data_IF_178993812064
#
_entry.id   IF_178993812064
#
_cell.length_a   1.000
_cell.length_b   1.000
_cell.length_c   1.000
_cell.angle_alpha   90.00
_cell.angle_beta   90.00
_cell.angle_gamma   90.00
#
_symmetry.space_group_name_H-M   'P 1'
#
loop_
_entity.id
_entity.type
_entity.pdbx_description
1 polymer ?
#
# COMPACT_ATOMS: atom_id res chain seq x y z
N UNK A 1 -8.93 -11.12 11.48
CA UNK A 1 -9.89 -10.64 10.99
C UNK A 1 -10.60 -12.06 10.94
N UNK A 2 -10.80 -13.73 10.44
CA UNK A 2 -11.61 -14.29 10.52
C UNK A 2 -11.66 -15.43 12.00
N UNK A 3 -10.29 -16.00 11.96
CA UNK A 3 -10.55 -16.51 13.10
C UNK A 3 -10.72 -15.57 14.85
N UNK A 4 -9.93 -14.66 14.85
CA UNK A 4 -10.17 -13.49 15.81
C UNK A 4 -11.62 -13.11 16.35
N UNK A 5 -12.42 -13.41 15.09
CA UNK A 5 -13.68 -12.74 14.98
C UNK A 5 -14.34 -14.22 15.54
N UNK A 6 -14.46 -15.33 14.85
CA UNK A 6 -14.96 -16.69 15.44
C UNK A 6 -15.05 -16.67 16.58
N UNK A 7 -13.60 -16.76 17.40
CA UNK A 7 -12.76 -16.98 18.35
C UNK A 7 -14.20 -15.94 19.72
N UNK A 8 -13.79 -14.64 18.97
CA UNK A 8 -14.41 -13.69 19.76
C UNK A 8 -15.89 -13.89 20.33
N UNK A 9 -16.85 -14.22 19.35
CA UNK A 9 -18.16 -14.60 18.81
C UNK A 9 -18.47 -15.68 20.26
N UNK A 10 -17.51 -16.64 19.85
CA UNK A 10 -17.67 -17.82 20.37
C UNK A 10 -17.71 -18.03 22.16
N UNK A 11 -16.42 -16.74 22.42
CA UNK A 11 -16.48 -16.62 23.71
C UNK A 11 -17.45 -15.71 24.32
N UNK A 12 -17.90 -14.86 23.40
CA UNK A 12 -18.97 -13.95 24.24
C UNK A 12 -20.90 -14.92 24.19
N UNK A 13 -20.86 -15.84 23.15
CA UNK A 13 -21.87 -16.55 23.39
C UNK A 13 -21.95 -17.77 23.71
N UNK A 14 -20.70 -18.35 24.66
CA UNK A 14 -20.92 -19.80 25.08
C UNK A 14 -20.23 -19.89 26.24
N UNK A 15 -19.28 -18.81 26.72
CA UNK A 15 -18.45 -18.23 27.99
C UNK A 15 -19.39 -17.35 28.96
N UNK A 16 -18.92 -16.18 28.10
CA UNK A 16 -19.01 -14.86 29.24
C UNK A 16 -20.90 -14.96 29.48
N UNK A 17 -21.69 -14.41 28.54
CA UNK A 17 -23.04 -14.86 28.96
C UNK A 17 -23.98 -15.77 27.61
N UNK A 18 -23.91 -17.25 27.91
CA UNK A 18 -25.11 -17.63 27.35
C UNK A 18 -26.08 -17.40 27.29
N UNK A 19 -26.52 -17.44 26.00
CA UNK A 19 -28.24 -16.60 25.46
C UNK A 19 -28.41 -17.82 24.44
N UNK A 20 -29.72 -18.68 25.10
CA UNK A 20 -30.63 -19.25 24.42
C UNK A 20 -31.86 -18.63 23.82
N UNK A 21 -31.30 -18.08 22.74
CA UNK A 21 -32.52 -16.87 21.85
C UNK A 21 -33.42 -18.11 20.60
N UNK A 22 -34.60 -18.46 20.52
CA UNK A 22 -34.85 -18.84 19.63
C UNK A 22 -34.72 -20.63 19.68
N UNK A 23 -34.04 -21.13 20.71
CA UNK A 23 -34.12 -22.50 21.03
C UNK A 23 -32.72 -23.41 20.00
N UNK A 24 -32.09 -22.25 19.27
CA UNK A 24 -30.95 -22.35 18.85
C UNK A 24 -29.25 -22.57 20.02
N UNK A 25 -28.52 -23.55 19.90
CA UNK A 25 -27.26 -23.72 20.32
C UNK A 25 -26.80 -22.21 20.83
N UNK A 26 -26.06 -22.63 21.89
CA UNK A 26 -25.15 -21.42 22.23
C UNK A 26 -23.38 -21.15 21.20
N UNK A 27 -23.30 -22.24 20.56
CA UNK A 27 -22.18 -21.95 19.46
C UNK A 27 -22.66 -22.13 17.70
N UNK A 28 -23.74 -21.27 17.79
CA UNK A 28 -24.03 -21.54 16.60
C UNK A 28 -23.50 -20.97 15.10
N UNK A 29 -22.20 -21.90 14.96
CA UNK A 29 -21.42 -21.79 13.93
C UNK A 29 -21.79 -21.31 12.36
N UNK A 30 -22.79 -22.00 11.97
CA UNK A 30 -23.58 -21.35 10.68
C UNK A 30 -24.05 -19.67 10.71
N UNK A 31 -24.34 -18.87 12.03
CA UNK A 31 -24.62 -17.87 11.78
C UNK A 31 -23.62 -17.12 12.55
N UNK A 32 -22.25 -17.23 13.03
CA UNK A 32 -21.08 -16.54 13.15
C UNK A 32 -20.65 -16.30 11.92
N UNK A 33 -20.44 -17.28 11.12
CA UNK A 33 -19.87 -17.26 9.36
C UNK A 33 -19.86 -15.80 8.62
N UNK A 34 -21.05 -15.19 8.11
CA UNK A 34 -20.91 -14.09 7.49
C UNK A 34 -20.83 -12.85 8.31
N UNK A 35 -20.72 -12.76 10.18
CA UNK A 35 -19.96 -11.52 10.96
C UNK A 35 -18.42 -11.67 10.43
N UNK A 36 -18.09 -12.96 10.74
CA UNK A 36 -16.44 -13.53 10.45
C UNK A 36 -15.85 -13.49 9.08
N UNK A 37 -16.83 -13.22 7.80
CA UNK A 37 -16.33 -13.21 6.89
C UNK A 37 -16.16 -11.59 6.62
N UNK A 38 -16.92 -11.15 7.30
CA UNK A 38 -17.49 -9.15 7.17
C UNK A 38 -15.49 -8.42 8.09
N UNK A 39 -15.78 -9.27 8.84
CA UNK A 39 -14.56 -8.91 9.57
C UNK A 39 -13.02 -9.45 8.54
N UNK A 40 -13.14 -10.70 8.69
CA UNK A 40 -12.14 -10.71 7.34
C UNK A 40 -11.83 -9.80 6.31
N UNK A 41 -12.75 -9.40 5.47
CA UNK A 41 -12.54 -8.60 4.59
C UNK A 41 -12.20 -7.17 5.08
N UNK A 42 -12.76 -6.76 5.99
CA UNK A 42 -12.40 -5.41 6.67
C UNK A 42 -10.76 -5.46 6.79
N UNK A 43 -10.62 -6.21 7.39
CA UNK A 43 -9.17 -6.79 8.42
C UNK A 43 -8.00 -6.43 6.87
N UNK A 44 -8.51 -7.42 6.12
CA UNK A 44 -7.78 -7.34 4.55
C UNK A 44 -7.49 -6.13 3.87
N UNK A 45 -8.95 -5.20 3.74
CA UNK A 45 -8.99 -3.78 3.08
C UNK A 45 -7.92 -2.84 3.93
N UNK A 46 -7.96 -3.05 5.14
CA UNK A 46 -7.35 -2.15 6.11
C UNK A 46 -5.68 -2.50 6.11
N UNK A 47 -5.71 -3.49 6.36
CA UNK A 47 -4.15 -4.14 6.48
C UNK A 47 -3.83 -3.63 5.08
N UNK A 48 -4.17 -4.20 3.66
CA UNK A 48 -3.10 -3.53 2.30
C UNK A 48 -3.15 -2.20 2.07
N UNK A 49 -4.28 -1.15 2.20
CA UNK A 49 -4.25 0.13 2.72
C UNK A 49 -3.27 0.58 3.53
N UNK A 50 -2.65 -0.04 4.56
CA UNK A 50 -1.95 0.46 6.06
C UNK A 50 -0.28 -0.17 5.24
N UNK A 51 -0.54 -1.49 4.21
CA UNK A 51 0.49 -1.78 3.97
C UNK A 51 1.20 -0.80 2.86
N UNK A 52 0.28 -0.12 2.06
CA UNK A 52 0.49 0.27 0.84
C UNK A 52 1.22 2.26 1.63
N UNK A 53 0.31 2.27 2.25
CA UNK A 53 0.84 3.86 2.69
C UNK A 53 2.19 3.90 3.68
N UNK A 54 2.42 2.66 4.30
CA UNK A 54 3.56 2.20 4.94
C UNK A 54 4.77 2.35 4.06
N UNK A 55 4.68 1.78 2.78
CA UNK A 55 5.48 1.26 1.70
C UNK A 55 6.02 2.07 0.46
N UNK A 56 5.04 2.29 0.50
CA UNK A 56 4.99 4.15 -0.09
C UNK A 56 5.44 5.39 0.28
N UNK A 57 6.34 5.34 1.44
CA UNK A 57 6.19 6.55 2.49
C UNK A 57 5.55 7.53 2.48
N UNK A 58 4.05 7.17 2.11
CA UNK A 58 2.84 7.99 2.02
C UNK A 58 2.26 8.37 3.48
N UNK A 59 2.69 9.94 3.87
CA UNK A 59 2.38 10.24 4.97
C UNK A 59 1.65 11.64 4.66
N UNK A 60 0.18 11.22 5.46
CA UNK A 60 -0.86 13.05 5.80
C UNK A 60 0.38 14.07 5.98
N UNK A 61 0.21 14.96 5.09
CA UNK A 61 0.99 16.36 5.46
C UNK A 61 2.60 16.00 4.69
N UNK A 62 2.72 15.06 4.07
CA UNK A 62 3.88 14.79 3.82
C UNK A 62 4.12 16.06 2.24
N UNK A 63 4.77 16.75 1.99
CA UNK A 63 5.51 17.71 1.06
C UNK A 63 5.50 16.96 -0.33
N UNK A 64 5.29 16.70 -1.46
CA UNK A 64 5.11 15.95 -2.74
C UNK A 64 6.05 16.28 -3.32
N UNK A 65 7.04 15.52 -3.58
CA UNK A 65 8.32 15.60 -4.52
C UNK A 65 7.96 15.40 -6.11
N UNK A 66 7.58 16.25 -6.54
CA UNK A 66 7.52 15.98 -8.15
C UNK A 66 8.83 16.48 -8.59
N UNK A 67 9.18 15.75 -9.65
CA UNK A 67 10.42 16.00 -10.93
C UNK A 67 10.16 17.60 -11.71
N UNK A 68 9.03 17.01 -12.05
CA UNK A 68 8.37 18.32 -13.20
C UNK A 68 6.59 18.41 -12.59
N UNK A 69 5.78 19.52 -12.69
CA UNK A 69 4.37 19.60 -12.02
C UNK A 69 3.52 19.01 -12.99
N UNK A 70 4.45 18.87 -14.50
CA UNK A 70 3.55 18.49 -15.67
C UNK A 70 3.31 16.99 -15.48
N UNK A 71 4.30 16.65 -15.11
CA UNK A 71 4.39 14.96 -14.75
C UNK A 71 2.80 14.25 -14.56
N UNK A 72 2.01 14.99 -13.72
CA UNK A 72 0.44 14.86 -13.01
C UNK A 72 -0.18 15.23 -14.41
N UNK A 73 0.13 15.55 -14.92
CA UNK A 73 -1.28 15.88 -16.15
C UNK A 73 -0.79 15.65 -17.23
N UNK A 74 0.33 16.27 -17.80
CA UNK A 74 0.34 16.15 -19.39
C UNK A 74 1.85 15.57 -20.12
N UNK A 75 2.86 15.06 -19.28
CA UNK A 75 3.83 14.38 -19.76
C UNK A 75 4.51 13.25 -18.27
N UNK A 76 5.29 12.08 -19.05
CA UNK A 76 5.71 11.09 -18.53
C UNK A 76 7.64 11.94 -17.91
N UNK A 77 7.94 11.41 -17.43
CA UNK A 77 9.28 11.33 -17.30
C UNK A 77 10.17 9.86 -16.55
N UNK A 78 10.99 10.31 -17.01
CA UNK A 78 12.06 8.84 -16.93
C UNK A 78 13.04 9.68 -16.12
N UNK A 79 13.04 8.97 -15.28
CA UNK A 79 14.20 9.24 -13.86
C UNK A 79 16.00 8.12 -14.24
N UNK A 80 16.81 8.51 -14.54
CA UNK A 80 17.69 7.47 -14.21
C UNK A 80 18.81 8.19 -12.79
N UNK A 81 18.76 6.76 -12.12
CA UNK A 81 19.61 7.07 -10.76
C UNK A 81 20.64 6.58 -11.07
N UNK A 82 22.25 7.18 -10.95
CA UNK A 82 23.48 6.58 -10.61
C UNK A 82 23.52 6.19 -9.17
N UNK A 83 23.66 4.35 -9.04
CA UNK A 83 23.55 4.26 -7.67
C UNK A 83 24.72 3.25 -7.42
N UNK A 84 25.48 2.45 -8.08
CA UNK A 84 26.49 1.49 -8.32
C UNK A 84 27.55 1.52 -9.75
N UNK A 85 26.61 1.47 -10.82
CA UNK A 85 27.23 1.28 -12.11
C UNK A 85 28.21 2.64 -12.34
N UNK A 86 28.90 2.92 -13.19
CA UNK A 86 29.85 3.99 -13.55
C UNK A 86 28.57 4.79 -15.12
N UNK A 87 28.13 5.42 -14.75
CA UNK A 87 26.71 6.16 -15.47
C UNK A 87 27.67 6.74 -16.49
N UNK A 88 27.28 6.56 -17.31
CA UNK A 88 28.01 7.07 -18.72
C UNK A 88 26.70 8.12 -19.50
N UNK A 89 26.85 9.57 -18.47
CA UNK A 89 25.96 10.48 -19.60
C UNK A 89 25.96 11.04 -20.79
N UNK A 90 27.07 10.47 -21.50
CA UNK A 90 26.42 10.48 -23.29
C UNK A 90 25.83 9.52 -23.96
N UNK A 91 26.05 8.07 -23.28
CA UNK A 91 25.32 6.95 -23.51
C UNK A 91 23.69 7.05 -23.30
N UNK A 92 23.67 8.03 -21.98
CA UNK A 92 22.09 8.51 -21.85
C UNK A 92 21.43 9.60 -22.80
N UNK A 93 22.56 10.17 -22.99
CA UNK A 93 21.89 10.93 -24.08
C UNK A 93 21.66 10.59 -25.30
N UNK A 94 22.46 9.57 -25.61
CA UNK A 94 22.17 8.90 -26.94
C UNK A 94 20.84 8.08 -27.30
N UNK A 95 20.50 7.71 -25.95
CA UNK A 95 19.21 6.93 -25.93
C UNK A 95 17.81 7.64 -25.95
N UNK A 96 18.55 8.93 -25.24
CA UNK A 96 17.31 9.91 -25.62
C UNK A 96 17.39 10.67 -26.69
N UNK A 97 17.87 10.70 -27.37
CA UNK A 97 18.38 11.35 -28.51
C UNK A 97 17.49 10.44 -30.10
N UNK A 98 17.33 9.14 -29.64
CA UNK A 98 17.40 8.37 -30.60
C UNK A 98 15.77 7.76 -30.09
N UNK A 99 14.99 8.66 -29.48
CA UNK A 99 14.15 8.51 -29.10
C UNK A 99 12.73 9.45 -28.63
N UNK A 100 13.58 10.65 -28.81
CA UNK A 100 12.95 11.64 -28.88
C UNK A 100 12.26 12.31 -28.58
N UNK A 101 13.43 12.10 -26.81
CA UNK A 101 12.96 12.90 -25.56
C UNK A 101 13.10 14.58 -25.63
N UNK A 102 11.96 14.70 -24.99
CA UNK A 102 11.44 16.44 -25.45
C UNK A 102 12.39 17.45 -24.24
N UNK A 103 12.88 16.86 -23.28
CA UNK A 103 13.04 17.76 -22.32
C UNK A 103 14.55 16.64 -21.32
N UNK A 104 15.61 17.04 -21.40
CA UNK A 104 16.33 16.58 -20.63
C UNK A 104 16.94 17.59 -19.73
N UNK A 105 17.26 16.89 -18.29
CA UNK A 105 17.75 17.77 -16.98
C UNK A 105 18.38 16.81 -16.26
N UNK A 106 19.68 17.00 -16.01
CA UNK A 106 20.51 16.61 -15.22
C UNK A 106 20.40 17.49 -13.59
N UNK A 107 19.64 16.84 -12.43
CA UNK A 107 19.53 17.74 -11.20
C UNK A 107 19.93 16.48 -10.10
N UNK A 108 20.46 16.85 -9.03
CA UNK A 108 21.22 16.74 -8.05
C UNK A 108 19.83 15.86 -6.92
N UNK A 109 19.30 14.97 -6.96
CA UNK A 109 17.64 14.99 -6.05
C UNK A 109 18.26 14.61 -4.79
N UNK A 110 17.84 15.80 -3.61
CA UNK A 110 17.66 16.27 -2.56
C UNK A 110 16.93 14.72 -2.00
N UNK A 111 17.69 13.63 -1.20
CA UNK A 111 17.40 12.55 -0.47
C UNK A 111 17.78 11.19 -1.46
N UNK A 112 18.56 10.93 -1.95
CA UNK A 112 19.25 9.99 -2.38
C UNK A 112 19.95 9.23 -1.70
N UNK A 113 20.59 9.99 -0.64
CA UNK A 113 21.60 9.43 0.34
C UNK A 113 20.91 8.64 1.24
N UNK A 114 19.51 8.87 1.62
CA UNK A 114 18.43 7.92 2.82
C UNK A 114 18.39 6.70 2.06
N UNK A 115 19.23 6.01 1.02
CA UNK A 115 18.95 4.83 0.85
C UNK A 115 20.33 4.00 0.19
N UNK A 116 21.26 4.22 1.46
CA UNK A 116 22.49 2.98 1.78
C UNK A 116 21.72 2.59 3.37
#
# INVERSE_FOLDING_TARGET
GFAGMLWFQGWTSAEDWPLVIGGKETFALPAFIPVAFEAMVLSAAVCTLLALLIRSRLRPGKTPKLIDPRVTNDRFALVLLERDAAFNDAKADEIFDLHNAETRRWENIPGSEDNR
#
